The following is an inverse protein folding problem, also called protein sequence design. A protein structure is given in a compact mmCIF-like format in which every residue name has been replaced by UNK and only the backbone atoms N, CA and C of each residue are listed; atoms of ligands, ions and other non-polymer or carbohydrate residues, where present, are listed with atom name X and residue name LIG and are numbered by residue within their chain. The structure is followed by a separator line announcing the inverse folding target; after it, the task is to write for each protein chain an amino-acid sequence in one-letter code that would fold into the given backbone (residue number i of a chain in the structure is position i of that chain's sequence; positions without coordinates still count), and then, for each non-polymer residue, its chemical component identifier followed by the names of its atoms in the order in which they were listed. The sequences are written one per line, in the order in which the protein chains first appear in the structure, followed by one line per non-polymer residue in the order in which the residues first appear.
data_IF_441800698868
#
_entry.id   IF_441800698868
#
_cell.length_a   1.000
_cell.length_b   1.000
_cell.length_c   1.000
_cell.angle_alpha   90.00
_cell.angle_beta   90.00
_cell.angle_gamma   90.00
#
_symmetry.space_group_name_H-M   'P 1'
#
loop_
_entity.id
_entity.type
_entity.pdbx_description
1 polymer ?
#
# COMPACT_ATOMS: atom_id res chain seq x y z
N UNK A 1 -43.54 41.79 31.35
CA UNK A 1 -43.31 40.68 31.54
C UNK A 1 -42.80 39.67 30.28
N UNK A 2 -41.77 39.57 29.76
CA UNK A 2 -41.47 38.76 28.76
C UNK A 2 -40.61 37.79 28.89
N UNK A 3 -41.69 36.35 28.84
CA UNK A 3 -41.01 35.16 28.91
C UNK A 3 -40.29 35.04 27.88
N UNK A 4 -38.80 34.50 27.78
CA UNK A 4 -37.69 34.04 26.49
C UNK A 4 -37.98 32.41 26.55
N UNK A 5 -38.26 32.03 25.87
CA UNK A 5 -38.76 30.57 25.25
C UNK A 5 -37.26 30.43 24.78
N UNK A 6 -36.17 29.67 25.21
CA UNK A 6 -34.80 28.79 24.39
C UNK A 6 -35.74 27.60 24.00
N UNK A 7 -35.42 27.86 22.78
CA UNK A 7 -35.81 26.29 22.07
C UNK A 7 -33.59 26.13 21.83
N UNK A 8 -33.68 24.94 22.39
CA UNK A 8 -32.32 23.86 22.66
C UNK A 8 -32.43 23.12 20.70
N UNK A 9 -32.16 23.40 20.02
CA UNK A 9 -31.88 22.61 18.77
C UNK A 9 -30.77 21.57 19.32
N UNK A 10 -31.36 20.29 19.01
CA UNK A 10 -30.24 19.21 18.86
C UNK A 10 -29.13 19.30 18.31
N UNK A 11 -27.90 19.61 18.49
CA UNK A 11 -26.36 20.04 17.68
C UNK A 11 -26.24 18.28 17.04
N UNK A 12 -26.78 17.95 15.79
CA UNK A 12 -26.20 16.51 15.49
C UNK A 12 -25.22 16.55 14.86
N UNK A 13 -23.79 16.34 15.40
CA UNK A 13 -22.56 16.07 15.35
C UNK A 13 -22.79 14.62 14.30
N UNK A 14 -22.74 15.25 12.78
CA UNK A 14 -22.26 14.16 12.27
C UNK A 14 -20.70 14.21 12.39
N UNK A 15 -20.27 13.02 13.06
CA UNK A 15 -19.51 12.73 13.02
C UNK A 15 -18.50 12.05 11.75
N UNK A 16 -18.06 13.10 11.34
CA UNK A 16 -16.88 12.95 9.66
C UNK A 16 -16.16 11.95 10.24
N UNK A 17 -16.33 10.62 10.11
CA UNK A 17 -15.45 9.60 9.76
C UNK A 17 -14.21 9.87 8.48
N UNK A 18 -12.89 9.94 9.32
CA UNK A 18 -11.83 10.60 8.17
C UNK A 18 -12.31 10.21 6.89
N UNK A 19 -12.19 10.77 6.09
CA UNK A 19 -12.29 10.09 4.75
C UNK A 19 -10.82 9.28 3.91
N UNK A 20 -10.14 9.42 4.96
CA UNK A 20 -9.14 8.43 4.62
C UNK A 20 -9.22 6.84 5.40
N UNK A 21 -10.63 6.41 5.36
CA UNK A 21 -10.62 4.97 5.47
C UNK A 21 -11.17 4.46 4.47
N UNK A 22 -10.53 5.35 3.13
CA UNK A 22 -11.12 3.92 2.04
C UNK A 22 -10.47 4.53 0.68
N UNK A 23 -8.98 4.24 1.29
CA UNK A 23 -7.99 4.34 0.51
C UNK A 23 -6.91 2.78 0.27
N UNK A 24 -6.72 2.27 -0.61
CA UNK A 24 -5.79 1.24 -0.74
C UNK A 24 -4.71 1.27 -1.46
N UNK A 25 -3.57 0.41 -1.05
CA UNK A 25 -2.53 0.69 -2.23
C UNK A 25 -1.88 -0.66 -2.84
N UNK A 26 -2.01 -0.75 -3.72
CA UNK A 26 -1.52 -2.39 -4.68
C UNK A 26 -0.51 -1.97 -5.86
N UNK A 27 0.09 -2.96 -6.10
CA UNK A 27 0.85 -2.59 -7.41
C UNK A 27 0.45 -3.23 -8.65
N UNK A 28 0.89 -2.39 -9.64
CA UNK A 28 0.92 -2.68 -11.15
C UNK A 28 1.53 -3.19 -11.58
N UNK A 29 1.72 -3.96 -13.03
CA UNK A 29 2.38 -4.54 -13.40
C UNK A 29 4.02 -4.55 -13.58
N UNK A 30 4.33 -3.33 -13.29
CA UNK A 30 5.62 -2.96 -13.84
C UNK A 30 6.46 -2.63 -12.54
N UNK A 31 5.32 -3.34 -11.07
CA UNK A 31 5.96 -3.09 -9.50
C UNK A 31 6.05 -1.62 -8.83
N UNK A 32 5.46 -0.78 -9.73
CA UNK A 32 4.95 0.70 -8.95
C UNK A 32 3.64 0.43 -7.83
N UNK A 33 3.52 2.00 -7.14
CA UNK A 33 2.18 1.77 -6.11
C UNK A 33 1.46 2.42 -7.16
N UNK A 34 0.02 1.40 -6.88
CA UNK A 34 -1.17 2.28 -7.23
C UNK A 34 -2.22 2.35 -5.76
N UNK A 35 -2.07 3.37 -5.66
CA UNK A 35 -3.36 3.85 -4.68
C UNK A 35 -5.11 4.07 -5.27
N UNK A 36 -5.99 3.45 -4.77
CA UNK A 36 -7.07 3.16 -5.21
C UNK A 36 -8.03 4.38 -4.02
N UNK A 37 -9.13 5.11 -4.61
CA UNK A 37 -9.23 6.00 -3.55
C UNK A 37 -8.89 7.49 -2.78
N UNK A 38 -7.85 7.53 -3.15
CA UNK A 38 -7.36 9.03 -2.79
C UNK A 38 -6.03 9.82 -3.83
N UNK A 39 -5.65 11.09 -3.41
CA UNK A 39 -4.59 11.89 -4.25
C UNK A 39 -3.21 11.57 -3.67
N UNK A 40 -2.88 11.79 -2.23
CA UNK A 40 -2.25 12.11 -1.03
C UNK A 40 -1.24 11.54 -0.47
N UNK A 41 -0.16 10.11 -1.11
CA UNK A 41 0.71 9.59 -1.13
C UNK A 41 0.07 8.35 -0.38
N UNK A 42 1.64 7.41 -0.56
CA UNK A 42 1.55 5.72 -0.16
C UNK A 42 0.95 5.39 1.68
N UNK A 43 1.60 6.39 1.94
CA UNK A 43 1.42 6.20 3.73
C UNK A 43 1.06 7.27 4.10
N UNK A 44 0.26 7.71 3.72
CA UNK A 44 -0.72 9.52 4.74
C UNK A 44 -1.22 8.48 6.02
N UNK A 45 -1.16 9.50 7.21
CA UNK A 45 -1.48 9.25 7.92
C UNK A 45 -0.84 7.73 9.26
N UNK A 46 0.27 7.14 8.67
CA UNK A 46 1.23 6.32 9.27
C UNK A 46 2.32 7.05 10.07
N UNK A 47 2.70 6.87 11.00
CA UNK A 47 4.04 7.23 11.86
C UNK A 47 5.47 6.60 11.12
N UNK A 48 6.24 7.27 11.23
CA UNK A 48 8.03 6.87 11.20
C UNK A 48 8.09 5.58 12.29
N UNK A 49 8.47 4.09 10.68
CA UNK A 49 8.32 3.03 11.49
C UNK A 49 9.85 3.19 12.84
N UNK A 50 9.71 2.13 14.03
CA UNK A 50 10.93 1.92 14.91
C UNK A 50 11.88 0.83 14.90
N UNK A 51 11.24 -0.12 13.35
CA UNK A 51 11.98 -1.50 13.20
C UNK A 51 13.01 -0.57 11.76
N UNK A 52 14.85 -1.12 12.08
CA UNK A 52 15.57 -0.76 11.67
C UNK A 52 15.18 -1.59 9.90
N UNK A 53 16.25 -1.24 8.99
CA UNK A 53 16.13 -1.76 7.46
C UNK A 53 16.02 -3.10 7.57
N UNK A 54 17.02 -4.08 8.38
CA UNK A 54 16.97 -5.39 8.37
C UNK A 54 15.75 -5.85 9.43
N UNK A 55 15.30 -5.21 10.64
CA UNK A 55 13.68 -5.96 10.46
C UNK A 55 12.67 -5.44 9.68
N UNK A 56 12.64 -4.38 8.88
CA UNK A 56 11.70 -4.58 8.25
C UNK A 56 11.68 -5.22 6.91
N UNK A 57 12.78 -5.39 6.45
CA UNK A 57 13.13 -6.55 5.50
C UNK A 57 12.53 -8.22 5.82
N UNK A 58 13.12 -8.99 7.28
CA UNK A 58 12.55 -9.70 7.85
C UNK A 58 10.76 -9.63 7.78
N UNK A 59 10.73 -8.40 8.67
CA UNK A 59 8.87 -8.63 8.72
C UNK A 59 8.30 -8.40 7.74
N UNK A 60 8.70 -8.26 6.06
CA UNK A 60 8.21 -8.03 4.96
C UNK A 60 8.08 -9.75 4.66
N UNK A 61 9.26 -10.10 4.32
CA UNK A 61 9.40 -11.60 4.06
C UNK A 61 8.34 -12.57 4.55
N UNK A 62 8.57 -12.61 6.18
CA UNK A 62 7.71 -13.67 6.85
C UNK A 62 6.33 -13.05 6.42
N UNK A 63 5.63 -12.17 6.72
CA UNK A 63 4.20 -11.60 6.31
C UNK A 63 3.90 -12.29 4.80
N UNK A 64 4.85 -11.51 3.63
CA UNK A 64 4.19 -11.53 2.51
C UNK A 64 4.44 -12.79 1.61
N UNK A 65 5.56 -13.32 2.18
CA UNK A 65 6.23 -14.56 1.34
C UNK A 65 5.58 -15.97 2.63
N UNK A 66 5.46 -16.98 1.65
CA UNK A 66 5.82 -17.56 0.46
C UNK A 66 4.74 -17.54 -0.88
N UNK A 67 3.33 -16.95 0.10
CA UNK A 67 2.08 -17.10 -0.57
C UNK A 67 1.53 -15.72 -0.21
N UNK A 68 1.44 -14.56 -0.96
CA UNK A 68 1.28 -13.51 -0.80
C UNK A 68 -0.52 -13.22 -0.50
N UNK A 69 -1.38 -14.32 -1.03
CA UNK A 69 -2.88 -14.32 -0.94
C UNK A 69 -3.04 -14.70 0.62
N UNK A 70 -2.35 -15.27 1.35
CA UNK A 70 -2.57 -16.07 2.79
C UNK A 70 -1.79 -15.10 3.53
N UNK A 71 -1.33 -14.32 3.60
CA UNK A 71 -0.03 -13.00 4.15
C UNK A 71 -0.87 -12.81 5.36
N UNK A 72 -2.52 -12.58 5.72
CA UNK A 72 -3.29 -11.94 6.43
C UNK A 72 -2.94 -13.11 7.64
N UNK A 73 -3.11 -14.45 7.59
CA UNK A 73 -2.61 -15.49 8.47
C UNK A 73 -1.21 -14.78 9.25
N UNK A 74 -0.39 -14.49 8.94
CA UNK A 74 1.16 -14.43 9.37
C UNK A 74 1.15 -13.10 9.96
N UNK A 75 0.39 -12.15 10.06
CA UNK A 75 0.70 -10.76 10.68
C UNK A 75 0.26 -10.84 11.81
N UNK A 76 -0.41 -11.65 12.52
CA UNK A 76 -0.85 -12.30 13.99
C UNK A 76 1.40 -12.43 14.80
N UNK A 77 1.93 -13.13 13.64
CA UNK A 77 3.17 -13.31 14.15
C UNK A 77 4.33 -12.46 13.84
N UNK A 78 3.91 -11.26 13.39
CA UNK A 78 4.59 -9.69 13.12
C UNK A 78 4.67 -9.11 14.25
N UNK A 79 5.97 -8.38 14.52
CA UNK A 79 6.23 -7.45 15.56
C UNK A 79 5.63 -6.10 15.09
N UNK A 80 5.08 -5.85 13.67
CA UNK A 80 4.77 -4.62 13.21
C UNK A 80 2.78 -4.86 13.79
N UNK A 81 2.53 -4.01 14.68
CA UNK A 81 1.80 -4.23 15.52
C UNK A 81 0.00 -3.92 14.60
N UNK A 82 -0.32 -4.48 13.53
CA UNK A 82 -1.59 -4.76 12.49
C UNK A 82 -2.35 -5.25 13.17
N UNK A 83 -3.81 -4.67 12.56
CA UNK A 83 -4.83 -5.21 13.17
C UNK A 83 -6.10 -5.78 11.87
N UNK A 84 -6.67 -6.18 11.46
CA UNK A 84 -7.28 -6.50 10.54
C UNK A 84 -8.75 -5.03 10.80
N UNK A 85 -8.63 -5.08 9.00
CA UNK A 85 -9.20 -3.63 8.76
C UNK A 85 -9.97 -3.83 7.22
N UNK A 86 -10.75 -3.64 6.76
CA UNK A 86 -11.02 -3.60 5.27
C UNK A 86 -11.39 -2.45 4.64
N UNK A 87 -11.30 -2.12 3.72
CA UNK A 87 -10.99 -1.21 3.09
C UNK A 87 -12.13 -1.22 1.95
N UNK A 88 -13.03 -0.64 2.23
CA UNK A 88 -15.05 -0.37 1.65
C UNK A 88 -15.03 0.66 0.39
N UNK A 89 -15.22 0.17 -0.71
CA UNK A 89 -15.53 1.62 -1.49
C UNK A 89 -16.99 1.43 -1.52
N UNK A 90 -17.91 2.25 -1.32
CA UNK A 90 -18.98 2.18 -1.51
C UNK A 90 -19.64 2.20 -3.10
N UNK A 91 -20.63 1.88 -3.52
CA UNK A 91 -20.96 1.69 -4.58
C UNK A 91 -21.13 2.36 -5.72
N UNK A 92 -20.55 2.76 -7.16
CA UNK A 92 -19.99 3.81 -7.88
C UNK A 92 -20.57 3.65 -9.56
N UNK A 93 -22.25 4.50 -9.22
CA UNK A 93 -23.03 4.22 -10.58
C UNK A 93 -23.52 2.74 -10.77
N UNK A 94 -23.08 2.13 -11.99
CA UNK A 94 -23.23 0.87 -11.94
C UNK A 94 -22.29 0.07 -11.45
N UNK A 95 -20.83 0.28 -10.89
CA UNK A 95 -20.11 -0.66 -10.02
C UNK A 95 -20.76 -0.79 -9.03
N UNK A 96 -20.53 -1.99 -8.53
CA UNK A 96 -21.03 -2.43 -7.34
C UNK A 96 -20.16 -1.90 -6.29
N UNK A 97 -20.34 -2.23 -4.54
CA UNK A 97 -19.32 -2.07 -3.64
C UNK A 97 -17.92 -2.75 -3.92
N UNK A 98 -17.32 -2.64 -4.08
CA UNK A 98 -15.55 -2.69 -3.82
C UNK A 98 -15.05 -3.40 -2.20
N UNK A 99 -14.02 -4.24 -2.05
CA UNK A 99 -13.86 -4.55 -0.66
C UNK A 99 -12.26 -5.21 -1.10
N UNK A 100 -11.02 -4.37 -0.18
CA UNK A 100 -10.05 -4.96 -0.23
C UNK A 100 -9.61 -5.22 0.96
N UNK A 101 -8.93 -6.33 1.47
CA UNK A 101 -8.61 -6.68 2.96
C UNK A 101 -7.07 -5.95 3.17
N UNK A 102 -7.20 -5.26 4.29
CA UNK A 102 -6.60 -4.18 5.16
C UNK A 102 -5.96 -5.17 6.36
N UNK A 103 -4.48 -4.47 6.69
CA UNK A 103 -4.43 -4.56 8.24
C UNK A 103 -4.00 -3.31 8.16
N UNK A 104 -4.35 -2.74 9.71
CA UNK A 104 -3.54 -1.55 9.91
C UNK A 104 -3.17 -1.23 10.99
N UNK A 105 -1.88 -0.82 11.28
CA UNK A 105 -1.13 -0.35 12.66
C UNK A 105 -0.79 1.53 12.72
N UNK A 106 -0.09 2.11 13.71
CA UNK A 106 0.15 3.52 13.77
C UNK A 106 1.49 3.38 13.00
N UNK A 107 2.30 2.20 12.67
CA UNK A 107 3.04 2.28 11.90
C UNK A 107 3.58 1.59 10.54
N UNK A 108 2.60 1.14 9.90
CA UNK A 108 2.42 0.52 8.49
C UNK A 108 1.08 0.09 8.51
N UNK A 109 0.94 -0.04 7.01
CA UNK A 109 -0.51 -0.92 6.55
C UNK A 109 0.18 -1.59 5.84
N UNK A 110 -0.89 -2.99 5.34
CA UNK A 110 -0.96 -4.46 4.74
C UNK A 110 -2.03 -4.37 4.15
N UNK A 111 -2.26 -4.22 2.77
CA UNK A 111 -2.95 -4.85 2.20
C UNK A 111 -2.52 -6.23 1.37
N UNK A 112 -3.81 -7.22 0.66
CA UNK A 112 -4.15 -7.99 0.19
C UNK A 112 -4.85 -7.74 -0.91
N UNK A 113 -4.56 -8.40 -2.07
CA UNK A 113 -5.14 -8.55 -2.97
C UNK A 113 -5.23 -9.94 -4.16
N UNK A 114 -6.91 -10.04 -4.00
CA UNK A 114 -7.01 -11.59 -5.02
C UNK A 114 -7.23 -11.41 -6.47
N UNK A 115 -7.43 -10.20 -6.60
CA UNK A 115 -7.19 -9.54 -8.12
C UNK A 115 -8.74 -9.58 -8.82
N UNK A 116 -9.53 -9.54 -7.49
CA UNK A 116 -10.88 -8.91 -8.04
C UNK A 116 -11.16 -7.71 -8.04
N UNK A 117 -11.48 -7.44 -9.18
CA UNK A 117 -11.34 -5.76 -9.76
C UNK A 117 -12.68 -5.84 -9.69
N UNK A 118 -13.99 -6.34 -9.32
CA UNK A 118 -15.57 -5.74 -8.94
C UNK A 118 -15.67 -4.86 -8.16
N UNK A 119 -16.69 -3.78 -8.79
CA UNK A 119 -16.55 -2.29 -8.00
C UNK A 119 -15.23 -1.73 -8.35
N UNK A 120 -14.39 -1.76 -8.64
CA UNK A 120 -13.31 -1.13 -8.56
C UNK A 120 -13.51 -0.11 -9.90
N UNK A 121 -14.31 -0.45 -11.29
CA UNK A 121 -14.09 0.39 -11.91
C UNK A 121 -14.86 1.89 -12.27
N UNK A 122 -13.77 2.68 -12.84
CA UNK A 122 -13.96 4.02 -12.50
C UNK A 122 -13.69 4.47 -11.26
N UNK A 123 -13.22 4.41 -10.14
CA UNK A 123 -12.80 4.14 -8.75
C UNK A 123 -11.64 5.56 -9.03
N UNK A 124 -10.99 6.66 -8.37
CA UNK A 124 -10.14 7.09 -8.78
C UNK A 124 -8.79 6.45 -8.72
N UNK A 125 -7.87 6.76 -8.62
CA UNK A 125 -6.16 6.03 -8.68
C UNK A 125 -5.78 7.15 -8.68
N UNK A 126 -4.30 6.96 -8.22
CA UNK A 126 -3.35 7.99 -7.97
C UNK A 126 -1.71 6.87 -7.80
N UNK A 127 -1.08 6.94 -8.65
CA UNK A 127 0.35 6.10 -9.30
C UNK A 127 1.37 7.25 -9.57
N UNK A 128 2.11 7.28 -7.92
CA UNK A 128 3.61 8.03 -7.64
C UNK A 128 4.66 7.09 -8.56
N UNK A 129 5.36 8.08 -9.10
CA UNK A 129 7.23 7.94 -9.25
C UNK A 129 7.54 8.72 -9.93
N UNK A 130 8.76 8.44 -8.87
CA UNK A 130 9.82 9.63 -9.42
C UNK A 130 9.57 11.21 -9.07
N UNK A 131 8.58 11.64 -8.11
CA UNK A 131 8.21 13.30 -8.14
C UNK A 131 6.99 12.96 -8.66
N UNK A 132 7.01 12.51 -9.67
CA UNK A 132 5.66 13.22 -10.51
C UNK A 132 4.03 11.51 -9.88
N UNK A 133 3.06 11.95 -9.84
CA UNK A 133 1.74 11.06 -9.36
C UNK A 133 1.00 11.46 -10.72
N UNK A 134 0.35 10.30 -11.95
CA UNK A 134 -0.22 10.11 -12.45
C UNK A 134 -1.58 9.62 -12.19
N UNK A 135 -2.50 10.56 -12.06
CA UNK A 135 -4.14 10.03 -11.96
C UNK A 135 -4.64 9.87 -12.68
N UNK A 136 -6.12 9.04 -12.50
CA UNK A 136 -6.94 9.07 -13.74
C UNK A 136 -8.11 7.62 -12.96
N UNK A 137 -8.93 7.08 -13.58
CA UNK A 137 -10.05 6.26 -13.37
C UNK A 137 -9.07 4.67 -13.44
N UNK A 138 -9.47 4.32 -12.15
CA UNK A 138 -9.36 2.42 -12.70
C UNK A 138 -9.61 2.00 -13.31
N UNK A 139 -9.40 1.41 -14.67
CA UNK A 139 -9.35 0.69 -15.64
C UNK A 139 -9.03 -1.15 -15.34
N UNK A 140 -9.37 -1.64 -16.00
CA UNK A 140 -9.31 -3.31 -16.11
C UNK A 140 -7.62 -3.48 -16.07
N UNK A 141 -7.17 -4.63 -15.15
CA UNK A 141 -5.61 -5.40 -15.20
C UNK A 141 -5.02 -4.07 -14.71
N UNK A 142 -5.43 -3.19 -13.97
CA UNK A 142 -4.91 -2.42 -13.65
C UNK A 142 -3.86 -2.83 -12.16
N UNK A 143 -4.37 -3.39 -11.02
CA UNK A 143 -3.14 -4.23 -10.43
C UNK A 143 -3.23 -5.56 -10.98
N UNK A 144 -2.07 -6.01 -10.61
CA UNK A 144 -1.38 -7.13 -11.43
C UNK A 144 -1.23 -8.51 -10.72
N UNK A 145 -1.91 -9.69 -10.77
CA UNK A 145 -1.78 -10.89 -10.26
C UNK A 145 -2.70 -10.92 -8.49
N UNK A 146 -2.04 -11.91 -8.03
CA UNK A 146 -2.41 -11.65 -6.38
C UNK A 146 -0.98 -11.04 -5.64
N UNK A 147 -1.64 -10.55 -4.45
CA UNK A 147 0.06 -9.53 -4.20
C UNK A 147 -0.65 -9.13 -2.69
N UNK A 148 0.52 -9.18 -2.50
CA UNK A 148 0.62 -8.80 -0.44
C UNK A 148 1.30 -7.36 -0.52
N UNK A 149 1.05 -6.05 -0.26
CA UNK A 149 1.35 -4.80 -0.52
C UNK A 149 1.69 -4.31 1.50
N UNK A 150 3.05 -4.19 1.63
CA UNK A 150 3.31 -3.69 2.94
C UNK A 150 3.81 -1.91 2.70
N UNK A 151 3.11 -1.43 2.91
CA UNK A 151 3.45 0.19 2.96
C UNK A 151 4.31 0.49 4.60
N UNK A 152 5.30 1.23 4.52
CA UNK A 152 5.77 1.57 5.73
C UNK A 152 6.41 2.98 5.77
N UNK A 153 6.43 3.96 6.81
CA UNK A 153 7.51 5.25 6.64
C UNK A 153 8.46 5.21 7.05
N UNK A 154 9.62 4.77 6.27
CA UNK A 154 11.07 4.91 7.04
C UNK A 154 11.66 6.24 7.37
N UNK A 155 12.45 6.15 8.28
CA UNK A 155 12.98 7.55 8.86
C UNK A 155 13.83 8.30 7.64
N UNK A 156 13.96 8.15 7.11
CA UNK A 156 14.70 8.58 6.07
C UNK A 156 15.27 7.65 4.46
N UNK A 157 15.37 8.45 3.87
CA UNK A 157 16.17 7.81 2.19
C UNK A 157 17.22 6.51 2.37
N UNK A 158 18.35 6.95 3.56
CA UNK A 158 19.17 6.01 3.53
C UNK A 158 19.16 4.73 4.33
N UNK A 159 17.60 4.86 4.82
CA UNK A 159 17.04 3.53 5.42
C UNK A 159 16.73 2.68 4.42
N UNK A 160 15.78 2.97 2.88
CA UNK A 160 15.40 2.75 1.59
C UNK A 160 16.29 2.37 1.17
N UNK A 161 17.49 2.62 0.91
CA UNK A 161 18.42 2.43 0.34
C UNK A 161 19.41 0.90 1.13
N UNK A 162 19.55 1.07 2.48
CA UNK A 162 19.87 -0.11 3.14
C UNK A 162 18.88 -0.99 3.05
N UNK A 163 17.68 -0.73 3.09
CA UNK A 163 16.57 -2.47 2.49
C UNK A 163 16.59 -2.73 1.18
N UNK A 164 16.58 -1.94 0.14
CA UNK A 164 16.78 -2.28 -1.09
C UNK A 164 18.44 -3.09 -1.11
N UNK A 165 19.27 -2.74 -0.31
CA UNK A 165 20.46 -3.79 -0.38
C UNK A 165 20.51 -5.17 0.65
N UNK A 166 19.97 -5.19 1.34
CA UNK A 166 19.27 -5.94 2.09
C UNK A 166 17.92 -6.89 1.50
N UNK A 167 17.48 -7.00 0.49
CA UNK A 167 16.61 -7.40 -0.35
C UNK A 167 17.56 -8.25 -1.82
N UNK A 168 18.47 -7.48 -1.89
CA UNK A 168 19.77 -7.96 -2.79
C UNK A 168 20.45 -9.47 -1.73
N UNK A 169 20.97 -8.80 -0.75
CA UNK A 169 21.36 -9.93 0.11
C UNK A 169 20.69 -11.33 0.43
N UNK A 170 19.57 -11.29 0.03
CA UNK A 170 18.36 -11.92 0.61
C UNK A 170 17.60 -12.63 -0.58
N UNK A 171 17.57 -11.78 -1.40
CA UNK A 171 16.61 -12.55 -2.67
C UNK A 171 17.46 -13.00 -4.25
N UNK A 172 19.04 -12.28 -3.47
CA UNK A 172 19.88 -12.14 -4.86
C UNK A 172 19.69 -11.16 -6.10
N UNK A 173 20.29 -11.22 -7.04
CA UNK A 173 20.34 -10.19 -8.36
C UNK A 173 19.30 -10.12 -8.50
N UNK A 174 18.93 -8.78 -8.75
CA UNK A 174 17.81 -7.79 -8.85
C UNK A 174 16.98 -7.95 -10.55
N UNK A 175 15.98 -8.40 -10.73
CA UNK A 175 15.84 -8.12 -12.54
C UNK A 175 16.08 -6.63 -12.97
N UNK A 176 15.18 -5.84 -12.08
CA UNK A 176 15.54 -4.40 -12.06
C UNK A 176 16.17 -3.15 -10.77
N UNK A 177 16.93 -2.57 -10.99
CA UNK A 177 17.36 -1.70 -9.40
C UNK A 177 17.80 -0.48 -9.56
N UNK A 178 17.38 0.37 -8.96
CA UNK A 178 17.46 2.17 -9.75
C UNK A 178 17.16 2.30 -8.08
N UNK A 179 18.53 3.23 -7.81
CA UNK A 179 18.32 3.76 -6.52
C UNK A 179 19.22 5.02 -6.43
N UNK A 180 18.24 6.29 -6.56
CA UNK A 180 18.86 7.75 -6.40
C UNK A 180 18.63 8.21 -5.28
N UNK A 181 19.46 9.22 -5.13
CA UNK A 181 19.21 9.85 -3.90
C UNK A 181 17.66 10.70 -3.58
N UNK A 182 16.54 9.93 -3.90
CA UNK A 182 15.52 10.63 -4.09
C UNK A 182 14.44 10.26 -4.22
N UNK A 183 14.72 8.78 -5.15
CA UNK A 183 13.42 7.62 -5.56
C UNK A 183 14.46 6.13 -5.60
N UNK A 184 13.86 5.24 -4.71
CA UNK A 184 14.31 4.01 -5.59
C UNK A 184 13.03 3.29 -6.02
N UNK A 185 12.92 2.04 -7.15
CA UNK A 185 12.50 1.52 -8.22
C UNK A 185 12.90 0.05 -8.18
N UNK A 186 12.56 -1.17 -7.78
CA UNK A 186 13.20 -2.09 -8.25
C UNK A 186 12.18 -3.54 -8.04
N UNK A 187 12.82 -4.78 -8.78
CA UNK A 187 12.18 -6.10 -8.81
C UNK A 187 13.43 -7.06 -8.61
N UNK A 188 12.66 -8.03 -7.90
CA UNK A 188 13.48 -9.57 -7.98
C UNK A 188 12.55 -10.09 -8.53
N UNK A 189 12.90 -11.54 -9.13
CA UNK A 189 11.92 -12.80 -9.74
C UNK A 189 12.54 -13.41 -8.26
N UNK A 190 11.61 -14.47 -7.75
CA UNK A 190 12.45 -15.78 -7.34
C UNK A 190 10.73 -16.51 -7.44
N UNK A 191 11.58 -17.48 -8.35
CA UNK A 191 10.41 -18.71 -8.49
C UNK A 191 8.99 -18.02 -9.74
N UNK A 192 8.41 -18.49 -8.73
CA UNK A 192 6.84 -17.52 -9.08
C UNK A 192 6.41 -16.68 -8.73
N UNK A 193 7.35 -15.77 -7.83
CA UNK A 193 6.83 -14.49 -7.30
C UNK A 193 7.61 -13.42 -8.00
N UNK A 194 7.54 -11.98 -7.75
CA UNK A 194 7.86 -10.82 -7.72
C UNK A 194 8.23 -10.19 -6.99
N UNK A 195 9.23 -10.07 -6.46
CA UNK A 195 9.34 -8.97 -5.32
C UNK A 195 9.74 -7.44 -5.67
N UNK A 196 8.81 -6.28 -5.34
CA UNK A 196 9.01 -5.22 -5.78
C UNK A 196 9.15 -4.40 -4.42
N UNK A 197 10.40 -3.19 -4.93
CA UNK A 197 10.45 -2.02 -4.55
C UNK A 197 9.75 -0.68 -4.94
N UNK A 198 9.24 0.20 -4.21
CA UNK A 198 8.83 1.46 -4.77
C UNK A 198 8.96 2.23 -3.86
N UNK A 199 9.42 3.27 -3.43
CA UNK A 199 10.08 4.64 -2.75
C UNK A 199 9.45 5.81 -3.76
N UNK A 200 8.06 6.50 -3.73
CA UNK A 200 8.07 7.61 -4.65
C UNK A 200 8.91 8.72 -4.09
N UNK A 201 9.16 9.28 -4.57
CA UNK A 201 10.40 10.96 -4.22
C UNK A 201 9.57 11.30 -3.63
N UNK A 202 10.13 11.66 -1.62
CA UNK A 202 9.75 12.90 -1.30
C UNK A 202 11.12 13.08 -0.53
N UNK A 203 11.59 15.02 -1.31
CA UNK A 203 12.38 15.38 -0.88
C UNK A 203 12.94 15.67 0.76
N UNK A 204 11.81 14.72 1.46
CA UNK A 204 11.81 15.52 2.85
C UNK A 204 11.11 14.16 3.62
N UNK A 205 11.48 14.46 4.73
CA UNK A 205 11.47 13.13 5.68
C UNK A 205 10.04 13.31 6.39
N UNK A 206 9.17 12.19 6.82
CA UNK A 206 9.28 10.45 6.71
C UNK A 206 9.25 9.99 5.16
N UNK A 207 9.98 9.18 4.77
CA UNK A 207 9.53 8.40 3.51
C UNK A 207 8.87 7.01 3.23
N UNK A 208 7.95 7.23 2.53
CA UNK A 208 7.06 6.35 2.60
C UNK A 208 7.94 4.76 1.24
N UNK A 209 7.51 3.60 1.98
CA UNK A 209 8.44 2.45 1.05
C UNK A 209 7.02 1.70 1.17
N UNK A 210 6.82 1.22 -0.43
CA UNK A 210 5.67 0.69 -0.84
C UNK A 210 6.70 -0.66 -1.36
N UNK A 211 6.94 -1.71 -0.15
CA UNK A 211 7.00 -3.08 -0.57
C UNK A 211 5.95 -4.29 -1.44
N UNK A 212 6.36 -4.70 -1.75
CA UNK A 212 4.98 -6.09 -2.59
C UNK A 212 6.05 -6.92 -2.74
N UNK A 213 5.20 -8.42 -2.69
CA UNK A 213 4.91 -9.09 -3.44
C UNK A 213 4.12 -10.03 -4.32
N UNK A 214 3.81 -10.19 -5.51
CA UNK A 214 3.02 -10.37 -6.47
C UNK A 214 2.96 -11.57 -7.30
N UNK A 215 2.60 -12.28 -7.13
CA UNK A 215 2.50 -13.79 -8.05
C UNK A 215 1.76 -13.81 -9.12
N UNK A 216 2.94 -14.13 -10.28
CA UNK A 216 3.14 -13.98 -11.44
C UNK A 216 2.76 -15.59 -11.97
N UNK A 217 2.12 -15.47 -12.94
CA UNK A 217 1.12 -16.57 -13.48
C UNK A 217 2.81 -17.58 -14.46
N UNK A 218 2.98 -18.67 -14.06
CA UNK A 218 3.63 -19.29 -14.95
C UNK A 218 3.70 -19.19 -16.11
N UNK A 219 4.51 -18.15 -17.15
CA UNK A 219 4.40 -18.32 -18.72
C UNK A 219 4.38 -16.56 -19.24
N UNK A 220 4.18 -15.45 -17.68
CA UNK A 220 3.95 -13.85 -17.99
C UNK A 220 5.25 -13.33 -17.67
N UNK A 221 6.24 -13.99 -17.36
CA UNK A 221 7.81 -13.94 -17.42
C UNK A 221 8.59 -13.00 -18.46
N UNK A 222 7.59 -13.04 -19.72
CA UNK A 222 8.71 -12.93 -21.24
C UNK A 222 8.29 -11.77 -22.14
N UNK A 223 7.13 -10.54 -21.49
CA UNK A 223 6.90 -9.59 -21.80
C UNK A 223 7.40 -8.10 -20.97
#
# INVERSE_FOLDING_TARGET
MIIARYFWAPILLVSHAPLFSQSATLTVKDGRALVIGGETEIAQGIETIKLTPAQVVDEFTKICMPDPQNAGSRVAASQISLKRDDVVFPALGKAGEAKIERWIGDQASLFIWSGDEAGLKGRFIAMPSRGAVTTGPYGPFKAFGSQCNLVINLPDFAAATTVAELLTAKLGAPGKLVVKNTFADGYWVTGDLRVNINVPSERQYPQPIHLSVQSIPTGAQSK
#
